data_IF_106627993070
#
_entry.id   IF_106627993070
#
_cell.length_a   1.000
_cell.length_b   1.000
_cell.length_c   1.000
_cell.angle_alpha   90.00
_cell.angle_beta   90.00
_cell.angle_gamma   90.00
#
_symmetry.space_group_name_H-M   'P 1'
#
loop_
_entity.id
_entity.type
_entity.pdbx_description
1 polymer ?
#
# COMPACT_ATOMS: atom_id res chain seq x y z
N UNK A 1 -33.22 53.15 14.75
CA UNK A 1 -32.50 51.81 14.96
C UNK A 1 -31.19 51.61 13.52
N UNK A 2 -29.91 51.75 13.91
CA UNK A 2 -28.69 51.78 12.56
C UNK A 2 -29.27 50.30 11.67
N UNK A 3 -29.21 49.66 10.91
CA UNK A 3 -28.95 48.80 10.04
C UNK A 3 -27.78 48.53 10.40
N UNK A 4 -27.34 47.44 11.16
CA UNK A 4 -26.45 46.68 11.20
C UNK A 4 -25.78 46.10 9.84
N UNK A 5 -25.16 46.91 9.35
CA UNK A 5 -24.26 46.37 7.88
C UNK A 5 -23.98 45.31 8.28
N UNK A 6 -24.51 43.89 7.05
CA UNK A 6 -23.71 42.63 7.51
C UNK A 6 -22.36 42.90 7.32
N UNK A 7 -21.37 42.87 8.06
CA UNK A 7 -19.92 42.59 7.38
C UNK A 7 -20.22 41.72 6.27
N UNK A 8 -18.92 41.69 5.20
CA UNK A 8 -19.15 40.57 3.99
C UNK A 8 -17.97 39.57 4.61
N UNK A 9 -18.15 38.63 4.60
CA UNK A 9 -17.56 37.66 4.86
C UNK A 9 -15.98 37.75 4.10
N UNK A 10 -14.88 37.77 4.91
CA UNK A 10 -13.22 38.09 4.37
C UNK A 10 -12.93 36.71 4.79
N UNK A 11 -12.57 35.70 3.97
CA UNK A 11 -11.82 34.35 5.03
C UNK A 11 -10.52 34.92 4.65
N UNK A 12 -9.54 35.69 4.54
CA UNK A 12 -8.05 35.76 4.37
C UNK A 12 -7.78 36.33 6.19
N UNK A 13 -9.13 36.89 6.65
CA UNK A 13 -9.05 37.64 7.80
C UNK A 13 -9.41 36.45 8.68
N UNK A 14 -10.25 35.95 8.82
CA UNK A 14 -11.17 34.81 9.34
C UNK A 14 -10.42 33.85 9.82
N UNK A 15 -10.18 32.50 8.82
CA UNK A 15 -9.51 31.41 8.97
C UNK A 15 -8.27 31.46 9.32
N UNK A 16 -7.35 32.39 8.98
CA UNK A 16 -6.19 32.13 10.51
C UNK A 16 -6.43 32.33 11.61
N UNK A 17 -6.70 33.68 12.03
CA UNK A 17 -7.80 34.03 13.20
C UNK A 17 -8.38 32.61 14.35
N UNK A 18 -8.87 32.08 12.88
CA UNK A 18 -9.38 30.77 14.49
C UNK A 18 -8.84 29.62 13.78
N UNK A 19 -7.96 29.68 13.43
CA UNK A 19 -6.63 28.05 13.25
C UNK A 19 -5.62 28.40 14.21
N UNK A 20 -5.52 29.69 14.39
CA UNK A 20 -4.40 30.13 15.61
C UNK A 20 -5.24 29.86 16.81
N UNK A 21 -6.49 30.75 17.05
CA UNK A 21 -7.24 30.15 18.41
C UNK A 21 -6.70 28.68 19.12
N UNK A 22 -7.66 27.71 17.56
CA UNK A 22 -7.57 26.29 17.88
C UNK A 22 -6.06 26.10 18.03
N UNK A 23 -5.22 26.01 17.53
CA UNK A 23 -3.95 25.87 17.67
C UNK A 23 -3.32 25.95 19.41
N UNK A 24 -3.40 27.15 20.03
CA UNK A 24 -3.47 28.04 21.34
C UNK A 24 -4.11 27.22 22.15
N UNK A 25 -5.12 26.83 21.84
CA UNK A 25 -6.14 26.57 22.94
C UNK A 25 -5.71 24.56 23.27
N UNK A 26 -4.91 24.09 22.08
CA UNK A 26 -4.50 22.37 21.91
C UNK A 26 -6.12 22.20 22.00
N UNK A 27 -6.89 22.61 21.27
CA UNK A 27 -8.49 21.86 21.28
C UNK A 27 -7.99 20.54 20.69
N UNK A 28 -7.37 20.09 19.75
CA UNK A 28 -7.64 19.09 19.02
C UNK A 28 -6.49 18.01 19.64
N UNK A 29 -5.88 17.88 20.24
CA UNK A 29 -4.95 17.49 21.23
C UNK A 29 -6.12 16.07 21.91
N UNK A 30 -5.50 15.02 21.82
CA UNK A 30 -5.86 14.07 22.23
C UNK A 30 -5.52 13.30 22.87
N UNK A 31 -6.16 12.90 24.41
CA UNK A 31 -5.11 12.10 25.64
C UNK A 31 -6.11 10.99 26.23
N UNK A 32 -5.61 9.83 26.48
CA UNK A 32 -6.01 8.80 26.68
C UNK A 32 -6.91 8.55 27.85
N UNK A 33 -6.75 9.56 28.97
CA UNK A 33 -7.24 9.40 30.02
C UNK A 33 -8.89 10.15 30.11
N UNK A 34 -9.49 10.89 28.76
CA UNK A 34 -10.55 11.33 28.60
C UNK A 34 -11.69 10.82 29.08
N UNK A 35 -12.99 10.86 29.20
CA UNK A 35 -13.90 10.43 30.14
C UNK A 35 -15.16 9.61 29.33
N UNK A 36 -14.71 10.57 27.80
CA UNK A 36 -15.78 10.47 26.34
C UNK A 36 -15.69 9.08 25.54
N UNK A 37 -16.48 8.81 25.46
CA UNK A 37 -16.11 7.50 24.09
C UNK A 37 -15.00 7.84 23.23
N UNK A 38 -14.56 7.06 23.28
CA UNK A 38 -13.47 7.30 22.46
C UNK A 38 -13.95 6.79 21.00
N UNK A 39 -13.09 7.77 19.86
CA UNK A 39 -13.48 7.84 18.47
C UNK A 39 -12.31 7.82 17.89
N UNK A 40 -11.87 7.00 16.48
CA UNK A 40 -10.34 7.33 15.76
C UNK A 40 -10.86 7.43 14.63
N UNK A 41 -11.20 8.67 13.67
CA UNK A 41 -10.77 9.12 12.46
C UNK A 41 -9.73 8.98 11.89
N UNK A 42 -9.50 8.15 10.47
CA UNK A 42 -8.55 8.00 9.58
C UNK A 42 -8.50 8.30 8.43
N UNK A 43 -7.76 8.97 7.72
CA UNK A 43 -7.62 9.16 6.41
C UNK A 43 -6.28 9.01 6.05
N UNK A 44 -6.18 8.17 5.02
CA UNK A 44 -4.83 7.57 4.31
C UNK A 44 -3.47 8.86 4.63
N UNK A 45 -3.03 9.27 4.70
CA UNK A 45 -2.04 10.12 4.98
C UNK A 45 -1.13 9.86 3.27
N UNK A 46 -0.58 11.16 2.99
CA UNK A 46 -0.48 11.41 1.85
C UNK A 46 1.44 10.99 1.42
N UNK A 47 1.56 10.21 0.16
CA UNK A 47 2.91 10.81 -0.17
C UNK A 47 3.65 11.99 -0.37
N UNK A 48 5.00 11.86 0.21
CA UNK A 48 5.70 13.10 0.03
C UNK A 48 6.34 13.22 -1.54
N UNK A 49 5.40 13.09 -2.56
CA UNK A 49 5.99 13.09 -3.79
C UNK A 49 6.02 14.66 -4.60
N UNK A 50 5.70 16.02 -3.84
CA UNK A 50 5.44 17.10 -4.27
C UNK A 50 4.68 18.02 -3.40
N UNK A 51 3.78 18.94 -4.06
CA UNK A 51 2.87 19.50 -2.79
C UNK A 51 0.88 18.90 -3.41
N UNK A 52 0.49 19.13 -2.25
CA UNK A 52 -0.80 18.63 -2.18
C UNK A 52 -2.00 18.85 -3.53
N UNK A 53 -2.31 18.15 -3.80
CA UNK A 53 -3.17 18.11 -5.20
C UNK A 53 -4.40 18.05 -4.57
N UNK A 54 -5.89 18.59 -5.86
CA UNK A 54 -7.35 18.65 -5.45
C UNK A 54 -7.76 17.02 -4.74
N UNK A 55 -7.01 16.25 -5.18
CA UNK A 55 -7.67 14.54 -5.04
C UNK A 55 -7.19 14.41 -3.27
N UNK A 56 -6.32 15.39 -2.73
CA UNK A 56 -5.86 15.23 -1.23
C UNK A 56 -7.22 16.24 -0.53
N UNK A 57 -7.63 17.28 -0.97
CA UNK A 57 -8.56 18.13 -0.52
C UNK A 57 -9.83 17.33 -0.51
N UNK A 58 -10.10 16.56 -2.11
CA UNK A 58 -11.33 15.68 -1.89
C UNK A 58 -11.72 14.10 -0.77
N UNK A 59 -10.52 13.88 -0.48
CA UNK A 59 -10.70 13.15 0.66
C UNK A 59 -10.42 13.43 2.06
N UNK A 60 -9.75 14.68 2.72
CA UNK A 60 -9.44 15.26 3.79
C UNK A 60 -10.76 16.21 4.10
N UNK A 61 -11.25 17.09 3.33
CA UNK A 61 -12.19 17.47 3.84
C UNK A 61 -13.26 16.97 4.62
N UNK A 62 -13.96 15.86 3.44
CA UNK A 62 -14.85 14.83 3.99
C UNK A 62 -14.57 14.23 5.11
N UNK A 63 -13.18 14.05 5.47
CA UNK A 63 -13.11 13.34 6.48
C UNK A 63 -13.03 14.06 7.82
N UNK A 64 -12.43 15.23 7.91
CA UNK A 64 -12.68 16.22 8.67
C UNK A 64 -14.24 16.59 9.12
N UNK A 65 -14.77 16.60 8.20
CA UNK A 65 -16.27 17.19 8.55
C UNK A 65 -16.75 15.98 9.13
N UNK A 66 -16.39 14.78 8.98
CA UNK A 66 -17.05 13.99 10.01
C UNK A 66 -16.37 13.58 11.27
N UNK A 67 -15.04 13.58 11.04
CA UNK A 67 -14.39 13.48 12.88
C UNK A 67 -14.91 14.94 13.62
N UNK A 68 -15.43 15.94 13.05
CA UNK A 68 -15.95 17.37 13.29
C UNK A 68 -17.36 16.87 14.22
N UNK A 69 -18.26 16.25 13.21
CA UNK A 69 -19.20 15.26 13.40
C UNK A 69 -19.35 14.91 14.79
N UNK A 70 -18.48 13.83 14.67
CA UNK A 70 -18.35 13.06 15.99
C UNK A 70 -18.10 13.69 17.07
N UNK A 71 -16.78 14.80 17.09
CA UNK A 71 -16.97 15.62 18.34
C UNK A 71 -17.52 16.44 19.06
N UNK A 72 -18.48 16.80 17.60
CA UNK A 72 -20.05 17.58 18.25
C UNK A 72 -21.07 16.70 18.90
N UNK A 73 -20.87 15.15 18.86
CA UNK A 73 -21.45 13.94 19.54
C UNK A 73 -21.23 13.64 20.96
N UNK A 74 -20.46 14.08 21.43
CA UNK A 74 -19.47 13.87 22.93
C UNK A 74 -17.94 13.28 22.93
N UNK A 75 -17.99 12.54 21.34
CA UNK A 75 -16.64 11.95 21.43
C UNK A 75 -15.40 12.47 21.57
N UNK A 76 -14.17 11.80 22.22
CA UNK A 76 -12.93 12.07 22.02
C UNK A 76 -12.66 11.23 20.65
N UNK A 77 -12.49 12.36 19.58
CA UNK A 77 -11.99 12.11 18.81
C UNK A 77 -10.73 12.51 18.32
N UNK A 78 -9.75 11.10 18.34
CA UNK A 78 -8.41 11.06 17.65
C UNK A 78 -8.34 10.88 16.01
N UNK A 79 -7.86 12.54 15.67
CA UNK A 79 -7.73 12.50 13.87
C UNK A 79 -6.74 12.59 13.44
N UNK A 80 -5.56 11.56 13.23
CA UNK A 80 -4.03 11.95 13.15
C UNK A 80 -4.23 12.34 12.27
N UNK A 81 -2.82 12.96 11.81
CA UNK A 81 -1.92 12.91 9.76
C UNK A 81 -0.58 12.58 10.43
N UNK A 82 0.00 12.30 9.11
CA UNK A 82 1.28 12.22 9.18
C UNK A 82 1.83 11.84 7.12
N UNK A 83 2.88 11.56 7.52
CA UNK A 83 3.72 11.65 5.72
C UNK A 83 4.28 9.91 5.48
N UNK A 84 3.69 9.61 4.33
CA UNK A 84 4.41 8.16 3.79
C UNK A 84 5.46 8.71 3.21
N UNK A 85 6.77 8.75 3.47
CA UNK A 85 7.85 9.54 3.30
C UNK A 85 9.32 8.18 2.47
N UNK A 86 8.47 7.48 2.50
CA UNK A 86 9.91 6.13 1.68
C UNK A 86 8.95 6.01 0.45
N UNK A 87 9.99 5.36 -0.53
CA UNK A 87 9.25 4.64 -1.93
C UNK A 87 9.96 5.55 -2.64
N UNK A 88 9.82 4.77 -3.95
CA UNK A 88 10.20 5.51 -5.50
C UNK A 88 9.46 6.94 -5.57
N UNK A 89 8.14 7.12 -5.18
CA UNK A 89 8.10 8.53 -5.63
C UNK A 89 8.77 9.57 -5.28
N UNK A 90 8.96 9.69 -3.82
CA UNK A 90 9.90 10.38 -3.20
C UNK A 90 11.25 10.34 -3.91
N UNK A 91 11.25 9.06 -4.19
CA UNK A 91 13.13 8.78 -4.50
C UNK A 91 13.23 9.64 -6.39
N UNK A 92 12.34 9.14 -7.07
CA UNK A 92 12.25 9.34 -8.48
C UNK A 92 11.95 10.87 -8.71
N UNK A 93 11.26 11.36 -7.56
CA UNK A 93 11.22 13.43 -7.60
C UNK A 93 12.49 13.62 -7.26
N UNK A 94 13.16 13.44 -6.27
CA UNK A 94 14.42 13.31 -6.05
C UNK A 94 16.04 13.36 -7.41
N UNK A 95 15.71 12.37 -7.56
CA UNK A 95 16.68 11.63 -8.37
C UNK A 95 16.39 12.58 -9.72
N UNK A 96 15.26 12.67 -10.10
CA UNK A 96 15.02 13.77 -11.54
C UNK A 96 15.46 15.10 -11.08
N UNK A 97 15.62 15.83 -10.26
CA UNK A 97 16.12 16.99 -9.86
C UNK A 97 17.24 17.18 -9.14
N UNK A 98 18.21 16.07 -9.00
CA UNK A 98 19.78 15.77 -8.28
C UNK A 98 19.71 16.74 -6.99
N UNK A 99 18.67 15.91 -6.54
CA UNK A 99 18.20 16.35 -5.09
C UNK A 99 18.68 15.31 -4.50
N UNK A 100 18.99 15.12 -2.78
CA UNK A 100 19.46 14.35 -1.91
C UNK A 100 18.04 13.93 -1.53
N UNK A 101 17.33 12.75 -1.57
CA UNK A 101 15.92 11.86 -1.36
C UNK A 101 15.34 12.14 0.25
N UNK A 102 16.39 12.95 1.02
CA UNK A 102 15.90 12.60 2.26
C UNK A 102 15.43 14.11 2.53
N UNK A 103 16.37 15.06 1.88
CA UNK A 103 16.10 16.94 2.03
C UNK A 103 14.98 17.21 1.03
N UNK A 104 14.66 16.61 -0.40
CA UNK A 104 13.86 16.68 -0.78
C UNK A 104 12.35 16.23 -0.07
N UNK A 105 12.24 15.27 0.68
CA UNK A 105 11.11 14.93 1.12
C UNK A 105 10.80 15.59 2.53
N UNK A 106 11.73 16.45 2.99
CA UNK A 106 11.61 16.61 4.46
C UNK A 106 11.24 17.98 3.97
N UNK A 107 11.72 18.77 2.67
CA UNK A 107 11.39 19.99 2.18
C UNK A 107 9.66 20.10 1.78
N UNK A 108 9.13 19.12 1.15
CA UNK A 108 8.02 18.53 0.69
C UNK A 108 7.33 18.75 2.23
N UNK A 109 7.22 17.78 3.20
CA UNK A 109 6.76 17.68 4.45
C UNK A 109 6.32 18.81 4.71
N UNK A 110 7.52 19.65 4.97
CA UNK A 110 6.87 21.53 5.69
C UNK A 110 5.81 22.28 4.90
N UNK A 111 6.26 22.16 3.70
CA UNK A 111 4.94 22.66 2.84
C UNK A 111 4.01 21.72 2.67
N UNK A 112 3.44 20.66 2.84
CA UNK A 112 2.42 20.20 2.60
C UNK A 112 1.98 20.20 3.70
N UNK A 113 2.76 20.33 5.43
CA UNK A 113 2.28 20.82 6.79
C UNK A 113 1.53 21.98 6.96
N UNK A 114 2.24 23.25 6.15
CA UNK A 114 1.53 24.07 6.00
C UNK A 114 0.36 24.27 5.21
N UNK A 115 0.30 23.57 3.89
CA UNK A 115 -0.95 23.26 3.02
C UNK A 115 -2.14 22.63 3.79
N UNK A 116 -1.99 21.19 4.43
CA UNK A 116 -2.83 20.81 5.60
C UNK A 116 -3.17 21.65 6.61
N UNK A 117 -2.47 22.50 7.52
CA UNK A 117 -2.88 23.35 8.36
C UNK A 117 -4.12 24.81 7.76
N UNK A 118 -3.50 24.73 6.68
CA UNK A 118 -4.51 25.93 5.78
C UNK A 118 -5.57 25.46 6.04
N UNK A 119 -6.39 23.97 5.41
CA UNK A 119 -7.22 23.26 5.89
C UNK A 119 -7.79 23.92 6.91
N UNK A 120 -7.46 23.73 7.84
CA UNK A 120 -7.75 24.13 9.37
C UNK A 120 -8.42 23.00 10.12
N UNK A 121 -8.18 21.75 9.61
CA UNK A 121 -8.91 20.15 9.92
C UNK A 121 -8.59 20.37 10.91
N UNK A 122 -8.56 19.41 12.33
CA UNK A 122 -8.66 19.00 13.46
C UNK A 122 -7.64 18.17 14.20
N UNK A 123 -6.79 17.86 13.25
CA UNK A 123 -5.42 16.96 12.77
C UNK A 123 -5.17 16.93 14.68
N UNK A 124 -4.70 16.13 14.92
CA UNK A 124 -3.50 16.00 15.81
C UNK A 124 -2.38 15.62 15.76
N UNK A 125 -1.63 17.32 15.56
CA UNK A 125 -0.21 17.27 15.40
C UNK A 125 0.63 16.99 15.92
N UNK A 126 0.32 16.38 17.51
CA UNK A 126 1.07 15.64 18.47
C UNK A 126 1.27 14.17 18.37
N UNK A 127 0.52 13.65 17.22
CA UNK A 127 0.90 12.33 16.89
C UNK A 127 1.16 12.30 15.19
N UNK A 128 1.97 13.58 14.91
CA UNK A 128 2.39 13.38 13.40
C UNK A 128 3.57 12.07 13.68
N UNK A 129 3.29 11.46 12.44
CA UNK A 129 4.49 10.25 12.02
C UNK A 129 4.86 10.61 10.34
N UNK A 130 6.20 10.43 10.59
CA UNK A 130 7.18 10.46 8.88
C UNK A 130 7.83 9.03 8.92
N UNK A 131 7.27 8.13 8.15
CA UNK A 131 7.74 6.93 7.83
C UNK A 131 9.38 6.97 7.68
N UNK A 132 9.81 7.80 6.88
CA UNK A 132 11.48 7.63 6.42
C UNK A 132 12.22 8.09 8.04
N UNK A 133 11.71 8.54 9.01
CA UNK A 133 12.67 8.84 10.28
C UNK A 133 12.69 7.29 10.81
N UNK A 134 14.26 7.33 11.94
CA UNK A 134 14.24 6.13 12.44
C UNK A 134 13.17 6.06 13.91
N UNK A 135 12.62 7.02 14.23
CA UNK A 135 11.65 6.78 15.19
C UNK A 135 10.50 6.18 14.87
N UNK A 136 10.48 6.07 13.65
CA UNK A 136 9.31 5.27 13.07
C UNK A 136 10.12 4.17 12.37
N UNK A 137 10.55 4.05 11.72
CA UNK A 137 11.15 2.71 11.02
C UNK A 137 11.93 1.52 11.70
N UNK A 138 12.73 2.02 13.05
CA UNK A 138 12.89 1.33 13.58
C UNK A 138 11.96 0.07 14.18
N UNK A 139 10.39 0.51 14.43
CA UNK A 139 9.22 -1.04 15.07
C UNK A 139 9.22 -1.37 13.45
N UNK A 140 9.74 -0.70 12.38
CA UNK A 140 9.20 -1.73 11.22
C UNK A 140 10.30 -2.27 11.01
N UNK A 141 11.46 -2.47 11.15
CA UNK A 141 12.54 -3.21 11.02
C UNK A 141 12.14 -4.54 12.21
N UNK A 142 12.49 -3.90 13.94
CA UNK A 142 11.82 -4.84 14.67
C UNK A 142 11.15 -5.86 14.34
N UNK A 143 9.74 -5.27 13.88
CA UNK A 143 8.56 -6.54 13.70
C UNK A 143 8.51 -7.06 12.19
N UNK A 144 9.58 -6.57 11.37
CA UNK A 144 10.19 -8.01 10.19
C UNK A 144 11.09 -8.61 11.14
N UNK A 145 11.75 -8.60 11.98
CA UNK A 145 12.85 -9.60 12.42
C UNK A 145 11.71 -10.38 13.47
N UNK A 146 10.71 -10.08 14.35
CA UNK A 146 9.81 -10.31 14.89
C UNK A 146 8.96 -12.02 13.26
N UNK A 147 8.70 -11.32 12.50
CA UNK A 147 7.79 -12.27 11.98
C UNK A 147 9.18 -13.55 11.16
N UNK A 148 10.21 -12.95 10.74
CA UNK A 148 11.22 -13.54 10.45
C UNK A 148 11.90 -14.68 11.77
N UNK A 149 11.88 -14.33 12.66
CA UNK A 149 12.29 -15.41 14.08
C UNK A 149 10.76 -16.50 13.73
N UNK A 150 9.87 -16.08 13.62
CA UNK A 150 8.50 -16.53 13.51
C UNK A 150 8.13 -17.37 11.90
N UNK A 151 9.12 -17.46 11.01
CA UNK A 151 9.35 -18.24 9.97
C UNK A 151 8.45 -17.86 9.20
N UNK A 152 7.85 -16.49 9.49
CA UNK A 152 6.54 -15.29 8.61
C UNK A 152 7.22 -14.76 7.35
N UNK A 153 8.17 -14.42 7.63
CA UNK A 153 9.58 -13.74 6.80
C UNK A 153 10.78 -14.42 6.55
N UNK A 154 10.43 -14.99 5.23
CA UNK A 154 11.44 -15.39 4.38
C UNK A 154 12.52 -15.00 3.56
N UNK A 155 13.67 -15.90 2.94
CA UNK A 155 14.27 -15.28 1.80
C UNK A 155 14.45 -16.48 0.63
N UNK A 156 13.79 -15.92 -0.83
CA UNK A 156 13.95 -17.27 -1.69
C UNK A 156 14.35 -16.81 -3.01
N UNK A 157 14.72 -18.02 -3.79
CA UNK A 157 14.88 -17.37 -5.08
C UNK A 157 13.46 -17.65 -6.29
N UNK A 158 13.13 -16.47 -6.10
CA UNK A 158 11.91 -16.45 -7.23
C UNK A 158 11.74 -15.63 -8.05
N UNK A 159 11.29 -15.81 -9.49
CA UNK A 159 10.60 -15.14 -10.79
C UNK A 159 9.65 -13.90 -10.04
N UNK A 160 10.36 -12.50 -10.04
CA UNK A 160 9.58 -11.56 -9.72
C UNK A 160 10.06 -10.89 -10.75
N UNK A 161 8.64 -9.49 -10.69
CA UNK A 161 8.37 -8.70 -11.50
C UNK A 161 8.82 -7.59 -11.63
N UNK A 162 9.91 -7.13 -12.45
CA UNK A 162 10.91 -6.57 -12.33
C UNK A 162 10.41 -5.10 -13.75
N UNK A 163 10.84 -4.09 -12.89
CA UNK A 163 10.35 -2.89 -14.08
C UNK A 163 11.93 -2.48 -14.46
N UNK A 164 12.09 -2.42 -15.59
CA UNK A 164 13.37 -2.29 -16.35
C UNK A 164 13.70 -0.37 -16.40
N UNK A 165 12.72 0.05 -16.18
CA UNK A 165 12.89 1.50 -15.85
C UNK A 165 13.22 2.00 -14.52
N UNK A 166 12.37 1.74 -13.55
CA UNK A 166 12.84 1.91 -12.68
C UNK A 166 13.73 0.79 -11.41
N UNK A 167 14.05 0.04 -12.52
CA UNK A 167 15.30 -0.89 -11.44
C UNK A 167 15.12 -1.03 -10.57
N UNK A 168 13.85 -1.47 -10.22
CA UNK A 168 13.29 -2.63 -8.82
C UNK A 168 12.43 -3.25 -9.42
N UNK A 169 12.08 -4.22 -8.08
CA UNK A 169 10.85 -5.56 -7.63
C UNK A 169 9.91 -5.01 -7.74
N UNK A 170 8.54 -5.12 -8.59
CA UNK A 170 7.44 -5.28 -8.63
C UNK A 170 6.43 -6.05 -7.34
N UNK A 171 5.79 -6.06 -6.50
CA UNK A 171 4.88 -6.94 -6.19
C UNK A 171 3.69 -6.92 -6.95
N UNK A 172 2.98 -8.08 -7.15
CA UNK A 172 1.75 -8.36 -8.06
C UNK A 172 0.84 -7.07 -8.01
N UNK A 173 0.65 -6.86 -7.39
CA UNK A 173 -0.23 -5.66 -6.85
C UNK A 173 0.15 -4.19 -7.61
N UNK A 174 1.17 -3.88 -8.23
CA UNK A 174 2.03 -3.19 -8.61
C UNK A 174 2.00 -3.00 -10.27
N UNK A 175 1.43 -4.64 -10.86
CA UNK A 175 1.45 -4.66 -11.74
C UNK A 175 0.35 -4.35 -12.48
N UNK A 176 0.22 -3.40 -13.45
CA UNK A 176 -1.72 -3.19 -13.72
C UNK A 176 -1.86 -3.30 -15.18
N UNK A 177 -3.18 -3.67 -15.70
CA UNK A 177 -3.58 -3.41 -16.98
C UNK A 177 -2.46 -4.79 -17.67
N UNK A 178 -1.97 -4.57 -18.95
CA UNK A 178 -1.66 -5.56 -19.42
C UNK A 178 -0.08 -6.14 -19.19
N UNK A 179 -0.09 -5.98 -17.71
CA UNK A 179 1.41 -6.30 -16.88
C UNK A 179 2.17 -5.13 -17.40
N UNK A 180 1.87 -4.10 -17.21
CA UNK A 180 2.73 -2.73 -16.78
C UNK A 180 3.04 -2.42 -15.47
N UNK A 181 3.81 -1.40 -15.25
CA UNK A 181 4.70 -1.17 -14.07
C UNK A 181 3.29 0.18 -13.81
N UNK A 182 2.80 0.56 -12.43
CA UNK A 182 1.81 0.98 -12.27
C UNK A 182 2.07 2.70 -12.42
N UNK A 183 3.49 2.86 -11.88
CA UNK A 183 4.32 4.19 -11.92
C UNK A 183 4.48 5.04 -13.09
N UNK A 184 5.38 4.00 -14.28
CA UNK A 184 5.56 4.52 -15.48
C UNK A 184 5.32 3.53 -16.12
N UNK A 185 4.54 2.79 -16.63
CA UNK A 185 3.78 2.40 -17.72
C UNK A 185 4.77 1.56 -18.22
N UNK A 186 5.97 1.22 -18.29
CA UNK A 186 6.79 -0.04 -18.57
C UNK A 186 6.05 -1.37 -18.99
N UNK A 187 6.69 -1.84 -19.29
CA UNK A 187 6.27 -3.02 -20.19
C UNK A 187 6.88 -4.40 -18.69
N UNK A 188 6.53 -4.69 -17.64
CA UNK A 188 7.29 -5.48 -16.39
C UNK A 188 8.11 -6.97 -17.40
N UNK A 189 8.97 -7.13 -17.07
CA UNK A 189 9.68 -8.53 -17.33
C UNK A 189 9.80 -9.30 -16.04
N UNK A 190 10.08 -10.95 -16.02
CA UNK A 190 10.11 -11.66 -15.38
C UNK A 190 11.59 -11.68 -14.82
N UNK A 191 12.33 -11.52 -14.00
CA UNK A 191 13.71 -11.82 -13.48
C UNK A 191 13.75 -13.07 -12.12
N UNK A 192 14.81 -13.94 -12.29
CA UNK A 192 14.90 -14.73 -11.07
C UNK A 192 16.08 -13.46 -10.22
N UNK A 193 15.38 -13.44 -9.05
CA UNK A 193 16.07 -12.84 -7.98
C UNK A 193 16.00 -13.25 -6.61
N UNK A 194 16.79 -13.43 -5.84
CA UNK A 194 16.69 -13.49 -4.07
C UNK A 194 16.04 -12.60 -3.91
N UNK A 195 14.90 -12.47 -2.93
CA UNK A 195 14.48 -11.68 -2.58
C UNK A 195 13.56 -11.87 -1.17
N UNK A 196 12.81 -11.04 -0.35
CA UNK A 196 12.58 -11.04 1.11
C UNK A 196 11.02 -11.20 0.52
N UNK A 197 10.06 -12.53 1.29
CA UNK A 197 8.82 -12.29 0.95
C UNK A 197 7.94 -12.85 2.92
N UNK A 198 6.53 -12.44 2.54
CA UNK A 198 6.07 -12.82 3.94
C UNK A 198 5.34 -13.40 3.58
N UNK A 199 4.82 -15.12 4.26
CA UNK A 199 3.46 -15.90 4.43
C UNK A 199 2.76 -15.55 4.24
N UNK A 200 2.23 -14.07 3.85
CA UNK A 200 0.87 -13.82 3.73
C UNK A 200 -0.35 -15.36 3.40
N UNK A 201 0.66 -16.09 2.54
CA UNK A 201 -1.12 -17.13 2.12
C UNK A 201 -0.98 -18.18 3.08
N UNK A 202 -0.51 -17.93 4.18
CA UNK A 202 -0.42 -18.64 5.51
C UNK A 202 -2.19 -18.05 6.38
N UNK A 203 -2.32 -16.75 6.12
CA UNK A 203 -3.28 -16.10 6.37
C UNK A 203 -4.50 -16.06 5.17
N UNK A 204 -4.14 -16.36 3.90
CA UNK A 204 -5.52 -16.33 2.92
C UNK A 204 -6.94 -16.77 3.57
N UNK A 205 -6.94 -17.39 4.36
CA UNK A 205 -8.61 -17.67 4.69
C UNK A 205 -8.80 -16.88 5.65
N UNK A 206 -8.32 -16.25 6.56
CA UNK A 206 -8.59 -15.18 7.77
C UNK A 206 -8.67 -14.36 6.77
N UNK A 207 -7.73 -13.86 5.43
CA UNK A 207 -8.06 -12.16 4.77
C UNK A 207 -9.33 -12.32 3.69
N UNK A 208 -9.78 -14.05 3.94
CA UNK A 208 -10.84 -13.84 3.07
C UNK A 208 -12.31 -13.80 4.00
N UNK A 209 -12.07 -13.81 5.07
CA UNK A 209 -13.66 -13.77 5.57
C UNK A 209 -13.91 -12.45 6.58
N UNK A 210 -14.86 -12.20 5.98
CA UNK A 210 -15.18 -10.24 5.45
C UNK A 210 -16.51 -10.58 6.65
N UNK A 211 -16.67 -11.60 7.01
CA UNK A 211 -18.06 -11.23 7.80
C UNK A 211 -17.69 -10.38 9.04
N UNK A 212 -16.99 -9.70 9.68
CA UNK A 212 -16.88 -9.45 10.89
C UNK A 212 -16.71 -7.55 10.42
N UNK A 213 -16.57 -7.52 8.94
CA UNK A 213 -16.03 -6.32 8.43
C UNK A 213 -17.43 -5.25 7.53
N UNK A 214 -17.33 -4.03 8.32
CA UNK A 214 -18.23 -3.04 7.09
C UNK A 214 -18.14 -2.27 6.63
N UNK A 215 -17.36 -3.10 5.46
CA UNK A 215 -16.94 -2.56 4.05
C UNK A 215 -18.00 -1.87 2.79
N UNK A 216 -18.05 -1.87 1.65
CA UNK A 216 -18.75 -1.33 0.43
C UNK A 216 -18.07 -2.94 0.08
N UNK A 217 -19.51 -3.98 -0.47
CA UNK A 217 -19.64 -5.06 -1.34
C UNK A 217 -18.34 -5.23 -2.57
N UNK A 218 -18.57 -3.86 -3.18
CA UNK A 218 -17.13 -3.56 -4.06
C UNK A 218 -15.43 -3.94 -3.40
N UNK A 219 -15.42 -3.32 -2.52
CA UNK A 219 -14.43 -3.72 -2.03
C UNK A 219 -13.95 -4.90 -1.09
N UNK A 220 -14.66 -5.54 -1.31
CA UNK A 220 -14.98 -7.16 -0.69
C UNK A 220 -14.68 -8.08 -1.69
N UNK A 221 -15.50 -7.55 -2.66
CA UNK A 221 -15.61 -8.49 -4.04
C UNK A 221 -14.11 -8.51 -4.76
N UNK A 222 -13.69 -7.33 -4.48
CA UNK A 222 -11.66 -6.81 -4.99
C UNK A 222 -11.43 -7.76 -4.25
N UNK A 223 -11.52 -7.80 -3.17
CA UNK A 223 -10.17 -8.47 -2.21
C UNK A 223 -10.59 -10.34 -2.48
N UNK A 224 -11.71 -10.80 -2.43
CA UNK A 224 -11.92 -12.25 -2.59
C UNK A 224 -11.37 -12.27 -4.17
N UNK A 225 -11.43 -11.59 -5.28
CA UNK A 225 -11.28 -11.79 -6.41
C UNK A 225 -9.58 -11.70 -6.70
N UNK A 226 -8.89 -10.58 -5.62
CA UNK A 226 -7.68 -10.79 -5.72
C UNK A 226 -6.74 -12.07 -4.74
N UNK A 227 -7.28 -12.83 -4.14
CA UNK A 227 -6.87 -13.83 -3.30
C UNK A 227 -7.01 -15.11 -4.12
N UNK A 228 -8.40 -14.89 -4.59
CA UNK A 228 -8.69 -15.89 -6.02
C UNK A 228 -8.78 -17.48 -5.24
N UNK A 229 -9.01 -17.61 -4.20
CA UNK A 229 -9.01 -18.99 -3.92
C UNK A 229 -10.05 -20.19 -4.52
N UNK A 230 -9.69 -20.93 -5.09
CA UNK A 230 -10.18 -22.09 -5.57
C UNK A 230 -9.80 -23.66 -4.86
N UNK A 231 -11.09 -24.57 -5.09
CA UNK A 231 -10.79 -25.35 -4.85
C UNK A 231 -11.32 -26.73 -5.91
N UNK A 232 -10.06 -27.60 -5.83
CA UNK A 232 -9.98 -28.70 -7.22
C UNK A 232 -9.62 -29.94 -6.58
N UNK A 233 -8.87 -30.65 -7.74
CA UNK A 233 -8.41 -31.45 -7.21
C UNK A 233 -6.90 -31.83 -8.01
N UNK A 234 -5.60 -32.37 -7.78
CA UNK A 234 -4.63 -32.16 -8.35
C UNK A 234 -5.00 -33.92 -8.72
N UNK A 235 -4.26 -34.18 -10.36
CA UNK A 235 -4.55 -35.46 -10.98
C UNK A 235 -2.75 -35.83 -11.34
N UNK A 236 -2.49 -36.72 -11.53
CA UNK A 236 -1.53 -37.32 -11.53
C UNK A 236 -1.48 -38.35 -13.44
N UNK A 237 -1.39 -37.80 -14.22
CA UNK A 237 -0.86 -38.34 -15.76
C UNK A 237 0.15 -39.30 -15.51
N UNK A 238 0.30 -40.67 -15.77
CA UNK A 238 1.94 -41.13 -15.78
C UNK A 238 2.33 -40.76 -17.43
N UNK A 239 3.43 -40.73 -17.33
CA UNK A 239 4.09 -40.49 -18.34
C UNK A 239 5.53 -41.65 -18.51
N UNK A 240 6.02 -41.91 -19.60
CA UNK A 240 6.98 -42.99 -19.68
C UNK A 240 8.05 -42.12 -18.70
N UNK A 241 8.86 -43.03 -17.82
CA UNK A 241 9.57 -42.33 -16.55
C UNK A 241 9.01 -41.71 -15.48
N UNK A 242 7.84 -41.33 -15.65
CA UNK A 242 6.97 -40.39 -14.33
C UNK A 242 6.07 -40.58 -13.88
N UNK A 243 5.66 -39.11 -13.44
CA UNK A 243 4.44 -38.87 -14.07
C UNK A 243 4.33 -37.23 -13.72
N UNK A 244 3.26 -36.44 -14.48
CA UNK A 244 2.99 -35.12 -14.51
C UNK A 244 1.64 -35.22 -13.66
N UNK A 245 2.01 -33.77 -12.44
CA UNK A 245 0.92 -34.04 -11.65
C UNK A 245 0.45 -31.99 -12.00
N UNK A 246 -1.05 -32.13 -12.27
CA UNK A 246 -1.81 -30.79 -12.41
C UNK A 246 -2.67 -30.58 -11.29
N UNK A 247 -3.20 -29.51 -11.27
CA UNK A 247 -4.39 -29.16 -10.61
C UNK A 247 -5.67 -28.35 -11.39
N UNK A 248 -6.99 -29.07 -11.16
CA UNK A 248 -8.04 -28.41 -11.85
C UNK A 248 -9.21 -28.23 -10.94
N UNK A 249 -9.71 -27.10 -10.92
CA UNK A 249 -11.32 -26.97 -10.42
C UNK A 249 -12.58 -27.77 -11.17
N UNK A 250 -12.35 -28.68 -12.31
CA UNK A 250 -12.87 -29.10 -13.17
C UNK A 250 -12.56 -30.81 -13.66
N UNK A 251 -12.90 -31.61 -12.42
CA UNK A 251 -12.82 -32.89 -11.76
C UNK A 251 -13.09 -33.68 -13.03
N UNK A 252 -14.63 -33.38 -13.09
CA UNK A 252 -15.25 -34.02 -14.19
C UNK A 252 -15.43 -33.75 -15.07
N UNK A 253 -14.38 -33.04 -16.38
CA UNK A 253 -14.34 -32.83 -17.34
C UNK A 253 -13.06 -33.91 -17.92
N UNK A 254 -12.15 -34.83 -16.70
CA UNK A 254 -11.24 -35.62 -17.18
C UNK A 254 -10.96 -36.51 -17.83
N UNK A 255 -12.49 -37.07 -17.98
CA UNK A 255 -12.20 -37.97 -19.73
C UNK A 255 -11.86 -37.42 -21.03
N UNK A 256 -12.06 -35.94 -21.12
CA UNK A 256 -12.18 -35.50 -22.06
C UNK A 256 -10.82 -34.79 -22.55
N UNK A 257 -10.08 -35.22 -21.89
CA UNK A 257 -8.57 -34.30 -21.80
C UNK A 257 -7.54 -34.93 -22.80
N UNK A 258 -7.56 -33.80 -23.37
CA UNK A 258 -6.44 -34.04 -25.27
C UNK A 258 -5.09 -34.46 -24.90
N UNK A 259 -4.53 -33.16 -24.32
CA UNK A 259 -3.65 -33.11 -24.00
C UNK A 259 -3.17 -31.86 -22.99
N UNK A 260 -1.52 -32.42 -22.15
CA UNK A 260 -1.53 -30.97 -20.82
C UNK A 260 -0.55 -30.20 -21.28
N UNK A 261 -0.14 -29.11 -20.89
CA UNK A 261 0.64 -27.61 -21.24
C UNK A 261 1.08 -27.84 -20.06
N UNK A 262 2.53 -27.57 -20.38
CA UNK A 262 3.51 -27.14 -19.15
C UNK A 262 3.81 -25.87 -19.41
N UNK A 263 3.96 -25.16 -18.19
CA UNK A 263 4.20 -23.86 -18.49
C UNK A 263 6.10 -24.13 -18.92
N UNK A 264 6.64 -22.86 -19.33
CA UNK A 264 8.11 -22.74 -19.66
C UNK A 264 9.00 -22.97 -18.34
N UNK A 265 8.84 -22.87 -17.74
CA UNK A 265 9.86 -22.43 -16.34
C UNK A 265 9.62 -23.86 -15.90
N UNK A 266 8.76 -25.25 -16.40
CA UNK A 266 8.47 -26.00 -15.52
C UNK A 266 10.01 -27.11 -15.68
N UNK A 267 10.28 -27.86 -14.61
CA UNK A 267 11.29 -28.38 -14.65
C UNK A 267 11.29 -29.65 -15.35
N UNK A 268 10.50 -29.83 -15.71
CA UNK A 268 10.13 -30.99 -17.29
C UNK A 268 10.59 -30.55 -18.21
N UNK A 269 10.53 -29.46 -18.36
CA UNK A 269 10.83 -29.10 -19.88
C UNK A 269 11.87 -28.65 -20.39
N UNK A 270 12.74 -28.82 -19.64
CA UNK A 270 14.27 -29.40 -20.06
C UNK A 270 14.61 -30.32 -20.20
N UNK A 271 13.87 -31.58 -19.62
CA UNK A 271 14.25 -32.46 -19.79
C UNK A 271 13.71 -32.62 -20.77
N UNK A 272 12.52 -32.80 -21.45
CA UNK A 272 11.82 -33.07 -22.88
C UNK A 272 12.42 -32.40 -23.93
N UNK A 273 12.60 -31.69 -23.41
CA UNK A 273 12.97 -30.77 -25.08
C UNK A 273 14.49 -30.89 -25.51
N UNK A 274 15.24 -32.12 -24.36
CA UNK A 274 16.82 -32.21 -24.82
C UNK A 274 17.74 -31.61 -24.87
N UNK A 275 17.35 -29.88 -24.65
CA UNK A 275 18.35 -29.07 -25.10
C UNK A 275 19.69 -29.12 -24.03
N UNK A 276 20.98 -29.13 -24.73
CA UNK A 276 21.83 -29.22 -23.95
C UNK A 276 22.22 -28.59 -22.92
N UNK A 277 22.66 -28.85 -21.53
CA UNK A 277 22.41 -27.75 -20.46
C UNK A 277 23.64 -26.62 -21.27
N UNK A 278 23.56 -25.27 -21.23
CA UNK A 278 24.25 -23.91 -22.05
C UNK A 278 25.61 -24.45 -21.41
N UNK A 279 27.01 -24.28 -22.57
CA UNK A 279 27.73 -24.63 -22.59
C UNK A 279 28.51 -23.37 -21.97
N UNK A 280 29.24 -23.50 -20.90
CA UNK A 280 30.16 -22.46 -20.26
C UNK A 280 30.74 -21.43 -21.62
N UNK A 281 30.26 -20.41 -21.51
CA UNK A 281 30.85 -19.39 -22.29
C UNK A 281 32.02 -18.56 -21.91
N UNK A 282 32.95 -19.61 -22.20
CA UNK A 282 34.68 -19.20 -21.45
C UNK A 282 34.58 -17.58 -22.45
N UNK A 283 34.56 -16.37 -21.34
CA UNK A 283 34.82 -15.21 -21.62
C UNK A 283 36.71 -15.69 -22.15
N UNK A 284 36.97 -14.80 -23.60
CA UNK A 284 37.85 -14.59 -24.04
C UNK A 284 38.25 -12.89 -24.12
#
# INVERSE_FOLDING_TARGET
>A
MSEKKVERYNPQEIEPKWQERWAADHLYEVREDDARPKWYHLTMFPYTSGDLHIGHWYAMAPSDVHARFKRMQGYNVLHPMGFDAFGLPAENAAISRGIHPFTWTMENIERMREQLKSLGAIYDWNREVITCLPDYYKWTQWFFLKLYEAGLAYRAKAPVNWCPQCQTVLANEQVVGEGVCERCGTAVTKRDLEQWFFKITNYAEELLDHSHIEWPERIKAMQRNWIGRSEGVEVAFGIEGGEIRVFTTRADTIFGVTFVVLAPEHPLVDKLIGIPAPSTVLAA
#
